data_IF_611276687958
#
_entry.id   IF_611276687958
#
_cell.length_a   1.000
_cell.length_b   1.000
_cell.length_c   1.000
_cell.angle_alpha   90.00
_cell.angle_beta   90.00
_cell.angle_gamma   90.00
#
_symmetry.space_group_name_H-M   'P 1'
#
loop_
_entity.id
_entity.type
_entity.pdbx_description
1 polymer ?
#
# COMPACT_ATOMS: atom_id res chain seq x y z
N UNK A 1 -25.89 -31.40 19.37
CA UNK A 1 -24.99 -31.05 18.89
C UNK A 1 -24.27 -29.49 19.03
N UNK A 2 -23.53 -29.30 19.87
CA UNK A 2 -22.78 -27.96 19.56
C UNK A 2 -21.38 -28.09 18.87
N UNK A 3 -21.74 -26.82 18.03
CA UNK A 3 -20.58 -26.68 17.23
C UNK A 3 -19.46 -25.95 17.96
N UNK A 4 -18.32 -26.52 18.32
CA UNK A 4 -17.23 -25.81 19.07
C UNK A 4 -16.66 -24.31 18.23
N UNK A 5 -17.17 -23.12 19.25
CA UNK A 5 -17.25 -21.69 18.43
C UNK A 5 -15.79 -21.40 18.41
N UNK A 6 -14.33 -22.37 18.62
CA UNK A 6 -13.27 -22.68 17.84
C UNK A 6 -12.95 -23.24 16.58
N UNK A 7 -13.60 -23.37 15.95
CA UNK A 7 -13.77 -23.40 14.51
C UNK A 7 -13.54 -22.70 13.35
N UNK A 8 -14.41 -21.05 13.71
CA UNK A 8 -14.52 -20.06 13.25
C UNK A 8 -13.51 -18.87 13.36
N UNK A 9 -12.68 -19.17 14.03
CA UNK A 9 -11.71 -17.91 14.59
C UNK A 9 -10.45 -18.16 13.50
N UNK A 10 -10.34 -19.85 13.03
CA UNK A 10 -8.92 -19.52 12.49
C UNK A 10 -9.11 -19.64 10.93
N UNK A 11 -9.64 -19.31 10.26
CA UNK A 11 -10.46 -18.79 8.78
C UNK A 11 -10.50 -17.54 8.83
N UNK A 12 -9.45 -16.69 9.13
CA UNK A 12 -9.65 -15.14 8.83
C UNK A 12 -7.98 -15.02 8.73
N UNK A 13 -7.15 -15.84 9.39
CA UNK A 13 -5.54 -15.81 9.41
C UNK A 13 -4.96 -16.33 8.36
N UNK A 14 -5.33 -16.21 7.31
CA UNK A 14 -4.62 -16.94 6.06
C UNK A 14 -4.83 -15.77 4.69
N UNK A 15 -5.59 -14.76 4.52
CA UNK A 15 -5.28 -13.70 3.87
C UNK A 15 -4.39 -12.74 4.25
N UNK A 16 -3.34 -12.39 3.73
CA UNK A 16 -2.58 -11.44 4.43
C UNK A 16 -3.18 -10.64 4.14
N UNK A 17 -2.72 -9.75 4.98
CA UNK A 17 -3.32 -8.38 5.17
C UNK A 17 -2.52 -7.34 4.70
N UNK A 18 -2.71 -6.67 3.62
CA UNK A 18 -1.97 -6.13 2.66
C UNK A 18 -1.37 -4.63 4.20
N UNK A 19 0.03 -4.73 4.51
CA UNK A 19 0.26 -3.61 5.43
C UNK A 19 0.04 -2.09 5.04
N UNK A 20 -0.02 -2.19 3.85
CA UNK A 20 -0.36 -0.62 3.93
C UNK A 20 -2.14 -0.36 2.73
N UNK A 21 -2.84 0.76 3.06
CA UNK A 21 -4.36 1.13 2.67
C UNK A 21 -4.21 1.97 1.55
N UNK A 22 -5.19 1.38 0.91
CA UNK A 22 -5.45 2.66 -0.39
C UNK A 22 -5.61 3.92 0.12
N UNK A 23 -4.82 4.90 -0.75
CA UNK A 23 -4.97 6.27 -0.17
C UNK A 23 -3.80 6.56 0.56
N UNK A 24 -3.24 5.95 0.78
CA UNK A 24 -1.78 5.85 1.73
C UNK A 24 -0.45 6.17 0.86
N UNK A 25 0.28 7.52 1.04
CA UNK A 25 1.51 7.10 0.75
C UNK A 25 2.67 6.60 1.75
N UNK A 26 3.74 6.16 0.82
CA UNK A 26 4.72 5.47 1.44
C UNK A 26 6.06 6.01 1.65
N UNK A 27 7.27 5.94 1.98
CA UNK A 27 8.30 6.03 1.75
C UNK A 27 9.35 5.34 2.18
N UNK A 28 10.24 4.85 1.26
CA UNK A 28 11.02 3.88 1.63
C UNK A 28 12.72 4.98 2.29
N UNK A 29 12.94 4.58 3.55
CA UNK A 29 13.46 4.64 4.77
C UNK A 29 14.76 5.25 3.90
N UNK A 30 15.17 4.23 3.21
CA UNK A 30 16.75 3.93 2.80
C UNK A 30 16.91 5.03 1.33
N UNK A 31 16.42 5.05 1.05
CA UNK A 31 16.24 5.77 -0.92
C UNK A 31 15.62 6.83 -0.95
N UNK A 32 14.33 7.36 -0.11
CA UNK A 32 13.67 8.53 0.26
C UNK A 32 12.51 7.80 -1.33
N UNK A 33 12.47 6.95 -1.84
CA UNK A 33 10.84 7.15 -2.59
C UNK A 33 10.10 6.88 -2.46
N UNK A 34 8.82 7.96 -2.78
CA UNK A 34 7.54 7.34 -2.25
C UNK A 34 6.69 7.49 -3.54
N UNK A 35 5.72 5.85 -2.65
CA UNK A 35 4.59 5.98 -3.36
C UNK A 35 3.38 6.02 -2.84
N UNK A 36 2.76 6.07 -3.86
CA UNK A 36 0.55 6.30 -3.50
C UNK A 36 0.31 5.05 -3.80
N UNK A 37 -0.23 4.23 -2.87
CA UNK A 37 -1.34 2.97 -2.65
C UNK A 37 -2.55 3.93 -3.34
N UNK A 38 -2.84 3.06 -5.02
CA UNK A 38 -3.91 3.76 -5.28
C UNK A 38 -5.18 2.54 -5.21
N UNK A 39 -5.08 1.51 -4.99
CA UNK A 39 -5.53 0.04 -4.95
C UNK A 39 -5.34 -0.95 -4.34
N UNK A 40 -5.94 -1.97 -3.61
CA UNK A 40 -5.52 -2.99 -2.98
C UNK A 40 -6.23 -4.44 -3.14
N UNK A 41 -5.73 -5.12 -3.71
CA UNK A 41 -6.56 -6.17 -4.48
C UNK A 41 -5.65 -7.49 -3.76
N UNK A 42 -6.63 -8.46 -2.88
CA UNK A 42 -5.32 -9.49 -2.39
C UNK A 42 -4.35 -8.92 -1.61
N UNK A 43 -2.97 -9.51 -2.01
CA UNK A 43 -1.74 -9.97 -1.89
C UNK A 43 -1.38 -8.65 -3.12
N UNK A 44 -1.85 -7.68 -3.70
CA UNK A 44 -1.35 -6.88 -4.67
C UNK A 44 -1.98 -5.87 -4.66
N UNK A 45 -1.09 -4.61 -4.67
CA UNK A 45 -0.96 -3.15 -4.69
C UNK A 45 -1.11 -2.52 -6.53
N UNK A 46 -1.80 -1.50 -6.59
CA UNK A 46 -1.88 -0.26 -7.40
C UNK A 46 -1.27 0.64 -6.95
N UNK A 47 0.07 1.12 -7.63
CA UNK A 47 0.71 2.49 -7.18
C UNK A 47 1.22 3.22 -7.97
N UNK A 48 1.39 4.17 -7.66
CA UNK A 48 2.01 5.16 -8.61
C UNK A 48 3.33 5.98 -7.86
N UNK A 49 4.31 6.24 -8.05
CA UNK A 49 5.44 6.79 -7.51
C UNK A 49 5.61 8.04 -7.77
N UNK A 50 6.42 8.80 -6.61
CA UNK A 50 6.44 10.43 -6.90
C UNK A 50 7.83 10.32 -7.17
N UNK A 51 7.53 11.44 -8.92
CA UNK A 51 9.12 11.79 -8.90
C UNK A 51 9.06 13.38 -9.73
N UNK A 52 9.70 14.45 -9.61
CA UNK A 52 10.22 15.34 -9.92
C UNK A 52 9.02 16.43 -10.05
N UNK A 53 8.17 16.44 -8.37
CA UNK A 53 6.55 17.33 -8.40
C UNK A 53 5.74 16.80 -8.52
N UNK A 54 5.62 15.51 -8.69
CA UNK A 54 3.94 14.76 -9.66
C UNK A 54 4.13 12.99 -9.27
N UNK A 55 3.12 12.80 -9.33
CA UNK A 55 2.70 11.12 -9.77
C UNK A 55 3.03 10.76 -11.04
N UNK A 56 3.61 9.85 -11.09
CA UNK A 56 3.53 8.70 -12.13
C UNK A 56 2.22 8.41 -12.46
N UNK A 57 2.37 7.24 -13.59
CA UNK A 57 1.49 6.56 -13.79
C UNK A 57 1.56 5.28 -12.85
N UNK A 58 -0.26 4.56 -12.95
CA UNK A 58 -0.01 3.40 -11.79
C UNK A 58 0.42 2.10 -12.26
N UNK A 59 1.20 1.75 -11.44
CA UNK A 59 2.08 0.66 -12.01
C UNK A 59 0.78 -0.48 -10.75
N UNK A 60 0.41 -1.74 -12.00
CA UNK A 60 -0.71 -2.14 -11.01
C UNK A 60 0.17 -3.98 -10.84
N UNK A 61 -0.81 -4.59 -9.72
CA UNK A 61 -0.22 -6.18 -9.43
C UNK A 61 1.28 -6.05 -8.88
N UNK A 62 1.60 -4.89 -8.01
CA UNK A 62 2.75 -4.86 -7.19
C UNK A 62 2.35 -5.58 -6.77
N UNK A 63 3.44 -7.00 -5.97
CA UNK A 63 3.43 -8.32 -4.89
C UNK A 63 3.50 -7.21 -3.76
N UNK A 64 2.54 -7.71 -2.63
CA UNK A 64 2.31 -7.39 -1.61
C UNK A 64 3.64 -6.95 -0.31
N UNK A 65 4.91 -7.71 -0.92
CA UNK A 65 6.41 -7.68 -0.32
C UNK A 65 7.01 -6.59 -1.00
N UNK A 66 6.65 -6.10 -2.49
CA UNK A 66 7.66 -5.13 -2.63
C UNK A 66 7.64 -3.98 -1.34
N UNK A 67 6.32 -3.76 -0.47
CA UNK A 67 6.95 -2.51 0.26
C UNK A 67 6.51 -3.47 2.19
N UNK A 68 8.04 -4.03 1.48
CA UNK A 68 8.91 -4.13 3.14
C UNK A 68 8.64 -2.90 4.25
N UNK A 69 9.26 -4.47 4.99
CA UNK A 69 9.45 -3.16 6.31
C UNK A 69 10.00 -1.78 5.99
N UNK A 70 11.06 -1.44 5.14
CA UNK A 70 11.48 -0.08 4.94
C UNK A 70 10.88 0.57 4.36
N UNK A 71 9.49 0.28 3.81
CA UNK A 71 8.61 1.32 3.64
C UNK A 71 7.56 1.62 5.08
N UNK A 72 7.21 3.06 4.50
CA UNK A 72 6.48 3.77 6.38
C UNK A 72 5.72 4.62 5.77
N UNK A 73 4.46 5.42 6.51
CA UNK A 73 3.27 5.64 5.99
C UNK A 73 3.72 7.65 6.20
N UNK A 74 3.67 7.86 5.38
CA UNK A 74 4.25 9.29 5.06
C UNK A 74 2.75 10.51 4.53
N UNK A 75 2.98 11.66 4.96
CA UNK A 75 2.13 12.55 4.56
C UNK A 75 2.19 12.39 2.89
N UNK A 76 0.96 12.76 1.81
CA UNK A 76 1.59 12.52 0.66
C UNK A 76 1.26 13.77 0.06
N UNK A 77 2.83 13.43 -0.85
CA UNK A 77 2.96 14.96 -1.50
C UNK A 77 2.15 15.89 -2.37
N UNK A 78 2.08 16.56 -2.50
CA UNK A 78 0.95 17.25 -3.34
C UNK A 78 1.85 17.67 -4.65
N UNK A 79 1.23 17.48 -6.02
CA UNK A 79 1.53 18.06 -6.87
C UNK A 79 1.62 19.76 -7.08
N UNK A 80 3.07 20.73 -7.35
CA UNK A 80 2.96 21.52 -7.44
C UNK A 80 2.03 22.26 -8.39
N UNK A 81 0.83 22.87 -8.83
CA UNK A 81 0.31 23.54 -9.09
C UNK A 81 1.19 24.99 -9.32
N UNK A 82 1.95 24.92 -10.70
CA UNK A 82 2.15 25.97 -11.04
C UNK A 82 1.40 27.09 -11.32
N UNK A 83 1.31 27.83 -10.17
CA UNK A 83 0.33 29.08 -10.27
C UNK A 83 0.48 29.84 -11.87
N UNK A 84 0.19 29.40 -12.84
CA UNK A 84 0.19 30.67 -13.73
C UNK A 84 -0.41 31.87 -14.37
#
# INVERSE_FOLDING_TARGET
>A
MRIPLLSLIVLISLFGCAKFKEGECIQNISDGTIWRITEVHFTKYTAQGWYAGKWGYAVKGLPSDTFDSRYVTVACPFSEKTIQ
#
